data_IF_501762839017
#
_entry.id   IF_501762839017
#
_cell.length_a   1.000
_cell.length_b   1.000
_cell.length_c   1.000
_cell.angle_alpha   90.00
_cell.angle_beta   90.00
_cell.angle_gamma   90.00
#
_symmetry.space_group_name_H-M   'P 1'
#
loop_
_entity.id
_entity.type
_entity.pdbx_description
1 polymer ?
#
# COMPACT_ATOMS: atom_id res chain seq x y z
N UNK A 1 2.63 -24.35 48.81
CA UNK A 1 1.08 -23.35 49.10
C UNK A 1 0.10 -23.45 49.26
N UNK A 2 -0.59 -23.17 50.61
CA UNK A 2 -2.12 -23.68 51.24
C UNK A 2 -2.89 -23.36 49.81
N UNK A 3 -4.26 -24.16 50.27
CA UNK A 3 -5.23 -24.64 49.13
C UNK A 3 -5.87 -22.50 49.32
N UNK A 4 -5.70 -22.04 50.27
CA UNK A 4 -5.77 -20.31 50.36
C UNK A 4 -5.39 -19.98 48.96
N UNK A 5 -4.11 -19.74 49.18
CA UNK A 5 -2.90 -19.53 47.99
C UNK A 5 -3.51 -19.30 46.70
N UNK A 6 -3.85 -21.02 46.33
CA UNK A 6 -4.29 -21.18 44.88
C UNK A 6 -5.76 -20.97 44.34
N UNK A 7 -6.20 -20.62 45.43
CA UNK A 7 -7.87 -19.92 45.12
C UNK A 7 -7.27 -18.20 44.98
N UNK A 8 -6.67 -17.51 45.61
CA UNK A 8 -6.51 -16.33 45.24
C UNK A 8 -5.30 -16.31 43.98
N UNK A 9 -4.91 -16.72 43.72
CA UNK A 9 -4.33 -16.85 42.06
C UNK A 9 -5.39 -16.76 41.26
N UNK A 10 -6.18 -18.26 41.37
CA UNK A 10 -6.65 -18.33 40.38
C UNK A 10 -8.23 -17.37 40.46
N UNK A 11 -8.71 -16.74 41.36
CA UNK A 11 -9.30 -14.86 41.02
C UNK A 11 -8.70 -13.97 40.65
N UNK A 12 -7.49 -13.80 41.00
CA UNK A 12 -6.55 -12.71 40.24
C UNK A 12 -6.59 -13.23 38.73
N UNK A 13 -6.28 -14.62 38.27
CA UNK A 13 -6.42 -14.79 36.89
C UNK A 13 -7.59 -14.85 35.72
N UNK A 14 -8.66 -15.15 36.54
CA UNK A 14 -10.21 -14.70 36.18
C UNK A 14 -10.53 -13.45 35.93
N UNK A 15 -9.50 -12.40 37.02
CA UNK A 15 -10.19 -11.04 37.33
C UNK A 15 -9.07 -9.98 36.14
N UNK A 16 -7.61 -10.37 35.89
CA UNK A 16 -7.08 -10.28 34.71
C UNK A 16 -7.51 -10.57 33.30
N UNK A 17 -8.32 -11.62 33.42
CA UNK A 17 -8.67 -12.53 32.27
C UNK A 17 -9.97 -11.63 31.41
N UNK A 18 -10.57 -11.25 32.54
CA UNK A 18 -11.86 -10.36 32.49
C UNK A 18 -11.52 -8.78 31.84
N UNK A 19 -10.52 -8.73 32.90
CA UNK A 19 -10.23 -7.28 32.02
C UNK A 19 -9.69 -6.90 31.03
N UNK A 20 -8.63 -8.09 30.58
CA UNK A 20 -8.43 -7.91 28.68
C UNK A 20 -9.44 -8.26 27.95
N UNK A 21 -10.24 -9.19 27.95
CA UNK A 21 -11.12 -9.17 27.49
C UNK A 21 -12.02 -7.85 27.20
N UNK A 22 -12.20 -7.52 28.18
CA UNK A 22 -12.61 -5.70 28.14
C UNK A 22 -12.37 -4.85 28.04
N UNK A 23 -10.97 -4.81 27.66
CA UNK A 23 -9.66 -3.08 27.32
C UNK A 23 -10.44 -2.85 26.44
N UNK A 24 -10.26 -1.39 26.96
CA UNK A 24 -10.66 -0.36 25.91
C UNK A 24 -9.90 0.22 24.71
N UNK A 25 -10.44 -0.26 23.19
CA UNK A 25 -9.29 0.43 22.48
C UNK A 25 -8.49 1.60 22.55
N UNK A 26 -8.92 2.28 23.76
CA UNK A 26 -8.06 3.69 23.85
C UNK A 26 -6.82 3.44 24.37
N UNK A 27 -6.48 2.41 24.96
CA UNK A 27 -5.15 1.76 25.22
C UNK A 27 -4.29 1.93 24.20
N UNK A 28 -4.45 1.73 22.94
CA UNK A 28 -4.03 1.72 21.63
C UNK A 28 -3.65 3.07 21.68
N UNK A 29 -3.82 4.47 22.19
CA UNK A 29 -3.29 5.42 22.13
C UNK A 29 -1.66 6.06 22.46
N UNK A 30 -1.51 4.98 23.30
CA UNK A 30 -0.24 4.99 24.01
C UNK A 30 0.57 4.55 23.16
N UNK A 31 -0.03 3.75 22.44
CA UNK A 31 1.52 2.94 21.15
C UNK A 31 1.67 3.54 19.39
N UNK A 32 0.70 5.10 19.65
CA UNK A 32 0.83 5.46 18.68
C UNK A 32 1.84 6.29 18.20
N UNK A 33 2.91 6.00 17.10
CA UNK A 33 3.83 7.19 16.83
C UNK A 33 3.60 8.30 16.99
N UNK A 34 4.49 9.40 17.30
CA UNK A 34 4.26 11.07 17.53
C UNK A 34 3.60 11.81 16.01
N UNK A 35 4.52 11.08 15.46
CA UNK A 35 3.98 11.70 14.11
C UNK A 35 2.87 11.50 13.34
N UNK A 36 1.54 10.20 14.22
CA UNK A 36 0.62 9.82 13.42
C UNK A 36 -0.77 10.69 14.51
N UNK A 37 -1.56 11.39 13.72
CA UNK A 37 -2.24 11.94 14.34
C UNK A 37 -3.69 11.09 13.98
N UNK A 38 -4.34 11.09 15.50
CA UNK A 38 -5.56 10.34 15.43
C UNK A 38 -6.61 11.05 15.98
N UNK A 39 -8.17 11.25 15.79
CA UNK A 39 -9.39 11.82 16.11
C UNK A 39 -9.60 11.07 16.81
N UNK A 40 -9.78 9.35 17.32
CA UNK A 40 -10.51 9.03 18.27
C UNK A 40 -10.38 7.48 18.19
N UNK A 41 -10.83 6.88 19.28
CA UNK A 41 -10.78 5.02 18.90
C UNK A 41 -12.29 5.06 20.02
N UNK A 42 -12.71 3.99 19.20
CA UNK A 42 -13.98 3.75 19.70
C UNK A 42 -13.69 1.68 19.51
N UNK A 43 -14.63 1.18 20.70
CA UNK A 43 -14.85 -0.37 20.32
C UNK A 43 -13.65 -1.12 21.32
N UNK A 44 -13.22 -2.36 21.86
CA UNK A 44 -12.08 -2.95 22.75
C UNK A 44 -10.77 -2.83 21.43
N UNK A 45 -9.70 -3.25 22.46
CA UNK A 45 -8.60 -4.03 21.59
C UNK A 45 -9.41 -5.55 20.48
N UNK A 46 -9.99 -6.00 21.07
CA UNK A 46 -10.45 -7.27 19.80
C UNK A 46 -11.07 -7.01 18.87
N UNK A 47 -12.09 -5.93 19.48
CA UNK A 47 -12.54 -5.35 17.92
C UNK A 47 -13.12 -3.92 18.22
N UNK A 48 -12.78 -3.13 17.18
CA UNK A 48 -13.19 -1.44 17.42
C UNK A 48 -12.30 -0.85 15.80
N UNK A 49 -12.76 0.17 15.99
CA UNK A 49 -12.23 1.94 14.56
C UNK A 49 -11.60 2.54 15.39
N UNK A 50 -10.76 3.17 14.73
CA UNK A 50 -10.25 4.55 14.68
C UNK A 50 -10.90 5.06 13.39
N UNK A 51 -11.03 6.53 13.74
CA UNK A 51 -11.36 7.28 12.94
C UNK A 51 -10.40 8.61 12.93
N UNK A 52 -10.59 9.23 11.67
CA UNK A 52 -9.47 10.43 11.35
C UNK A 52 -7.70 10.16 11.83
N UNK A 53 -7.61 8.98 10.92
CA UNK A 53 -6.09 8.32 11.12
C UNK A 53 -5.41 9.66 10.21
N UNK A 54 -4.14 10.50 10.66
CA UNK A 54 -3.75 11.54 9.65
C UNK A 54 -1.93 10.80 9.89
N UNK A 55 -1.15 10.60 8.86
CA UNK A 55 0.04 10.14 8.66
C UNK A 55 0.24 10.54 7.42
N UNK A 56 1.19 11.60 7.55
CA UNK A 56 2.17 12.27 6.57
C UNK A 56 0.65 13.40 5.81
N UNK A 57 0.70 12.92 4.79
CA UNK A 57 -0.04 13.29 3.10
C UNK A 57 -1.47 12.72 2.99
N UNK A 58 -1.82 11.42 3.81
CA UNK A 58 -2.50 10.54 3.90
C UNK A 58 -3.54 10.79 5.05
N UNK A 59 -4.74 10.78 4.76
CA UNK A 59 -6.13 11.05 5.45
C UNK A 59 -6.80 9.83 4.97
N UNK A 60 -6.77 9.17 6.38
CA UNK A 60 -8.04 8.23 6.50
C UNK A 60 -9.29 8.40 7.49
N UNK A 61 -10.13 8.11 6.79
CA UNK A 61 -11.38 8.68 7.37
C UNK A 61 -11.44 7.58 8.87
N UNK A 62 -11.68 6.13 8.39
CA UNK A 62 -12.17 4.81 9.33
C UNK A 62 -11.06 3.49 9.03
N UNK A 63 -10.52 3.04 10.36
CA UNK A 63 -10.25 1.96 10.06
C UNK A 63 -10.74 1.02 11.13
N UNK A 64 -11.15 -0.01 10.31
CA UNK A 64 -11.64 -1.14 11.41
C UNK A 64 -10.51 -2.36 11.76
N UNK A 65 -10.77 -2.84 13.00
CA UNK A 65 -10.04 -4.12 12.91
C UNK A 65 -11.12 -5.37 14.40
N UNK A 66 -10.69 -6.44 13.61
CA UNK A 66 -11.14 -7.44 14.56
C UNK A 66 -10.51 -8.28 14.59
N UNK A 67 -10.39 -8.71 15.99
CA UNK A 67 -9.17 -10.25 15.85
C UNK A 67 -10.20 -11.29 15.97
N UNK A 68 -9.18 -12.39 15.55
CA UNK A 68 -9.89 -13.38 15.34
C UNK A 68 -9.35 -14.14 15.44
N UNK A 69 -9.53 -15.64 15.03
CA UNK A 69 -8.67 -17.26 14.57
C UNK A 69 -8.51 -17.43 13.51
N UNK A 70 -7.67 -17.81 12.69
CA UNK A 70 -7.81 -18.41 11.21
C UNK A 70 -6.24 -19.02 11.26
N UNK A 71 -7.38 -20.55 10.96
CA UNK A 71 -5.79 -21.39 11.01
C UNK A 71 -5.20 -22.16 12.45
N UNK A 72 -5.95 -21.29 13.73
CA UNK A 72 -5.61 -21.83 15.32
C UNK A 72 -4.27 -20.76 15.67
N UNK A 73 -4.25 -19.80 14.72
CA UNK A 73 -3.21 -19.06 14.71
C UNK A 73 -3.87 -17.39 15.33
N UNK A 74 -3.61 -16.67 16.28
CA UNK A 74 -4.27 -15.64 16.29
C UNK A 74 -4.30 -14.62 14.88
N UNK A 75 -5.37 -13.79 14.38
CA UNK A 75 -5.15 -12.79 13.39
C UNK A 75 -6.08 -11.84 13.69
N UNK A 76 -5.62 -10.59 12.65
CA UNK A 76 -5.82 -9.02 12.75
C UNK A 76 -6.92 -9.03 11.59
N UNK A 77 -8.16 -8.96 11.41
CA UNK A 77 -8.86 -8.11 10.11
C UNK A 77 -9.04 -6.84 9.83
N UNK A 78 -8.31 -6.46 9.48
CA UNK A 78 -8.12 -4.71 9.03
C UNK A 78 -9.07 -4.47 7.92
N UNK A 79 -9.94 -3.91 8.10
CA UNK A 79 -10.82 -2.80 7.02
C UNK A 79 -10.41 -1.39 6.93
N UNK A 80 -10.30 -0.78 5.46
CA UNK A 80 -10.23 0.67 5.41
C UNK A 80 -10.89 1.22 4.47
N UNK A 81 -11.54 2.20 5.26
CA UNK A 81 -12.68 3.40 4.31
C UNK A 81 -12.90 4.73 4.30
N UNK A 82 -12.05 4.92 3.09
CA UNK A 82 -12.18 6.94 3.18
C UNK A 82 -13.39 7.21 2.09
N UNK A 83 -14.06 8.17 2.68
CA UNK A 83 -14.82 8.98 1.29
C UNK A 83 -14.27 9.15 0.58
N UNK A 84 -12.91 9.57 0.46
CA UNK A 84 -12.09 9.80 -0.69
C UNK A 84 -11.66 8.76 -1.66
N UNK A 85 -12.13 7.18 -1.47
CA UNK A 85 -12.70 6.18 -2.65
C UNK A 85 -11.27 5.17 -2.08
N UNK A 86 -10.15 5.31 -1.40
CA UNK A 86 -9.56 4.79 -0.78
C UNK A 86 -10.31 3.57 0.17
N UNK A 87 -10.20 2.66 0.00
CA UNK A 87 -10.69 0.95 0.87
C UNK A 87 -10.06 0.31 0.39
N UNK A 88 -9.93 -0.54 1.84
CA UNK A 88 -8.84 -1.96 1.83
C UNK A 88 -9.57 -2.93 2.69
N UNK A 89 -8.77 -3.87 2.53
CA UNK A 89 -9.48 -5.09 3.92
C UNK A 89 -8.12 -6.25 3.24
N UNK A 90 -7.78 -6.74 4.29
CA UNK A 90 -7.03 -7.85 4.57
C UNK A 90 -6.72 -8.84 5.80
N UNK A 91 -5.73 -9.64 5.99
CA UNK A 91 -5.72 -10.59 7.17
C UNK A 91 -4.31 -10.35 7.71
N UNK A 92 -3.95 -9.88 8.75
CA UNK A 92 -2.23 -9.47 9.03
C UNK A 92 -2.33 -10.68 10.30
N UNK A 93 -1.24 -11.32 10.64
CA UNK A 93 -0.87 -12.33 11.31
C UNK A 93 0.89 -12.41 11.50
N UNK A 94 1.21 -12.77 12.86
CA UNK A 94 2.41 -12.92 13.06
C UNK A 94 3.18 -11.81 14.34
N UNK A 95 3.87 -12.29 14.71
CA UNK A 95 4.29 -11.47 15.87
C UNK A 95 5.94 -10.99 15.49
N UNK A 96 6.41 -11.59 15.22
CA UNK A 96 7.92 -11.15 14.61
C UNK A 96 8.00 -10.82 13.26
N UNK A 97 7.72 -11.62 12.31
CA UNK A 97 7.16 -11.39 10.48
C UNK A 97 6.21 -10.90 10.65
N UNK A 98 5.64 -10.32 9.93
CA UNK A 98 4.37 -9.96 9.33
C UNK A 98 4.42 -10.55 8.43
N UNK A 99 3.05 -11.29 8.70
CA UNK A 99 2.13 -11.59 7.66
C UNK A 99 0.85 -11.50 7.13
N UNK A 100 0.66 -10.60 5.75
CA UNK A 100 -0.31 -10.31 5.09
C UNK A 100 -0.98 -11.47 4.23
N UNK A 101 -2.50 -11.74 4.61
CA UNK A 101 -3.28 -12.53 3.49
C UNK A 101 -4.24 -12.11 2.95
N UNK A 102 -4.67 -12.41 1.70
CA UNK A 102 -5.93 -12.10 1.30
C UNK A 102 -5.78 -10.30 0.92
N UNK A 103 -5.03 -9.45 0.71
CA UNK A 103 -4.70 -8.15 0.73
C UNK A 103 -5.53 -7.74 -0.65
N UNK A 104 -6.76 -6.87 -0.33
CA UNK A 104 -6.90 -6.12 -1.21
C UNK A 104 -7.13 -4.80 -0.93
N UNK A 105 -6.70 -3.77 -1.79
CA UNK A 105 -6.42 -2.11 -1.30
C UNK A 105 -6.87 -1.48 -2.75
N UNK A 106 -7.73 -0.48 -2.88
CA UNK A 106 -8.16 -0.22 -3.86
C UNK A 106 -7.66 1.44 -3.74
N UNK A 107 -7.50 2.81 -4.22
CA UNK A 107 -6.94 3.40 -4.42
C UNK A 107 -7.27 4.66 -5.52
N UNK A 108 -7.90 5.93 -5.37
CA UNK A 108 -7.72 6.83 -6.99
C UNK A 108 -6.35 7.20 -6.48
N UNK A 109 -6.06 7.34 -8.04
CA UNK A 109 -4.58 7.20 -8.22
C UNK A 109 -4.02 8.37 -8.55
N UNK A 110 -4.96 9.87 -8.05
CA UNK A 110 -4.44 10.95 -7.38
C UNK A 110 -4.04 10.79 -6.23
N UNK A 111 -4.41 9.99 -5.59
CA UNK A 111 -4.39 10.42 -3.93
C UNK A 111 -2.75 9.26 -4.08
N UNK A 112 -2.38 8.53 -4.91
CA UNK A 112 -0.94 8.09 -5.16
C UNK A 112 -0.06 8.91 -5.56
N UNK A 113 -0.88 9.50 -6.71
CA UNK A 113 0.45 10.99 -7.59
C UNK A 113 0.75 11.88 -6.66
N UNK A 114 -0.03 12.69 -5.03
CA UNK A 114 0.43 13.17 -4.34
C UNK A 114 1.37 13.06 -3.54
N UNK A 115 1.51 11.79 -3.55
CA UNK A 115 2.80 10.97 -2.57
C UNK A 115 3.73 11.22 -3.42
N UNK A 116 3.87 11.55 -4.64
CA UNK A 116 5.14 11.30 -5.47
C UNK A 116 5.39 12.59 -5.98
N UNK A 117 6.82 12.78 -5.62
CA UNK A 117 7.23 14.35 -6.19
C UNK A 117 7.57 14.39 -7.36
N UNK A 118 6.35 15.01 -8.18
CA UNK A 118 6.67 15.22 -9.68
C UNK A 118 7.53 16.47 -10.12
N UNK A 119 7.86 16.87 -11.29
CA UNK A 119 8.81 17.58 -11.54
C UNK A 119 7.60 18.44 -12.14
N UNK A 120 6.26 17.83 -12.86
CA UNK A 120 5.28 18.41 -13.75
C UNK A 120 4.54 17.99 -13.09
N UNK A 121 3.19 19.39 -13.20
CA UNK A 121 1.90 19.04 -12.97
C UNK A 121 1.36 18.05 -13.82
N UNK A 122 1.11 16.94 -13.18
CA UNK A 122 0.31 15.94 -13.83
C UNK A 122 -0.90 15.25 -12.68
N UNK A 123 -2.12 15.29 -13.78
CA UNK A 123 -2.90 14.12 -12.78
C UNK A 123 -2.80 13.08 -12.92
N UNK A 124 -3.60 12.25 -12.37
CA UNK A 124 -3.72 10.84 -12.45
C UNK A 124 -5.18 10.50 -12.40
N UNK A 125 -5.88 9.95 -13.33
CA UNK A 125 -7.01 9.42 -12.99
C UNK A 125 -6.93 8.18 -13.32
N UNK A 126 -8.17 7.41 -12.53
CA UNK A 126 -8.50 5.85 -12.47
C UNK A 126 -8.21 5.70 -11.20
N UNK A 127 -8.52 4.16 -10.82
CA UNK A 127 -8.31 3.05 -9.95
C UNK A 127 -7.28 2.37 -9.69
N UNK A 128 -5.95 2.35 -8.77
CA UNK A 128 -5.25 1.43 -8.14
C UNK A 128 -5.26 0.49 -7.66
N UNK A 129 -5.64 -0.78 -8.08
CA UNK A 129 -5.84 -2.07 -7.17
C UNK A 129 -5.28 -3.00 -7.12
N UNK A 130 -4.53 -2.80 -6.01
CA UNK A 130 -3.76 -4.24 -5.54
C UNK A 130 -4.40 -4.84 -5.01
N UNK A 131 -3.73 -6.70 -5.07
CA UNK A 131 -4.25 -7.43 -5.08
C UNK A 131 -3.12 -8.37 -4.27
N UNK A 132 -2.73 -9.05 -3.26
CA UNK A 132 -2.20 -9.82 -2.67
C UNK A 132 -2.51 -11.13 -1.73
N UNK A 133 -2.13 -12.25 -2.31
CA UNK A 133 -2.34 -13.52 -1.57
C UNK A 133 -1.98 -13.57 -0.56
N UNK A 134 -0.70 -13.76 -0.05
CA UNK A 134 0.24 -13.34 0.44
C UNK A 134 1.74 -12.71 0.34
N UNK A 135 1.54 -12.52 1.64
CA UNK A 135 3.10 -11.06 1.77
C UNK A 135 3.57 -11.82 3.17
N UNK A 136 5.28 -11.87 3.41
CA UNK A 136 5.67 -12.15 4.90
C UNK A 136 6.87 -11.11 4.51
N UNK A 137 7.01 -9.91 5.56
CA UNK A 137 7.60 -8.93 5.90
C UNK A 137 8.59 -9.00 7.44
N UNK A 138 9.75 -8.55 7.59
CA UNK A 138 10.87 -8.56 8.54
C UNK A 138 10.91 -7.69 9.05
N UNK A 139 11.31 -6.98 10.24
CA UNK A 139 12.27 -5.83 10.19
C UNK A 139 13.05 -5.24 8.94
N UNK A 140 14.03 -6.10 8.61
CA UNK A 140 14.89 -6.52 7.51
C UNK A 140 14.29 -5.92 6.36
N UNK A 141 12.82 -6.41 5.82
CA UNK A 141 12.04 -6.07 4.72
C UNK A 141 11.46 -7.06 4.20
N UNK A 142 11.07 -7.46 2.66
CA UNK A 142 10.15 -8.07 2.06
C UNK A 142 10.76 -9.21 2.29
N UNK A 143 10.25 -10.46 2.85
CA UNK A 143 10.51 -11.96 2.62
C UNK A 143 10.13 -12.45 1.45
N UNK A 144 8.97 -12.92 1.52
CA UNK A 144 8.60 -13.24 0.65
C UNK A 144 6.90 -12.25 -0.12
N UNK A 145 6.42 -13.18 -1.60
CA UNK A 145 5.42 -12.03 -2.04
C UNK A 145 4.78 -13.13 -2.71
N UNK A 146 3.68 -13.27 -2.68
CA UNK A 146 2.43 -14.19 -3.64
C UNK A 146 1.47 -14.23 -3.80
N UNK A 147 1.53 -14.15 -5.38
CA UNK A 147 0.11 -13.43 -5.75
C UNK A 147 0.33 -12.03 -5.76
N UNK A 148 1.25 -11.05 -5.70
CA UNK A 148 0.99 -9.50 -5.50
C UNK A 148 0.69 -8.94 -6.99
N UNK A 149 -0.36 -8.27 -7.44
CA UNK A 149 -0.69 -7.79 -8.26
C UNK A 149 -1.06 -6.55 -8.14
N UNK A 150 -1.05 -5.63 -9.13
CA UNK A 150 -1.49 -3.57 -9.02
C UNK A 150 -1.97 -3.80 -10.79
N UNK A 151 -2.96 -3.12 -10.55
CA UNK A 151 -4.41 -3.06 -11.88
C UNK A 151 -4.33 -1.45 -11.53
N UNK A 152 -3.89 -0.58 -12.87
CA UNK A 152 -4.48 0.39 -12.86
C UNK A 152 -5.70 0.69 -13.55
N UNK A 153 -6.73 0.70 -13.10
CA UNK A 153 -7.91 0.65 -14.60
C UNK A 153 -8.48 1.80 -14.99
N UNK A 154 -8.50 2.43 -15.83
CA UNK A 154 -8.91 3.37 -16.66
C UNK A 154 -8.12 4.95 -16.25
N UNK A 155 -6.50 3.61 -16.86
CA UNK A 155 -5.14 5.06 -16.37
C UNK A 155 -5.23 5.68 -17.27
N UNK A 156 -5.19 7.22 -16.74
CA UNK A 156 -5.01 8.38 -17.82
C UNK A 156 -4.63 9.52 -17.42
N UNK A 157 -3.29 10.32 -17.74
CA UNK A 157 -2.63 11.00 -17.25
C UNK A 157 -2.99 12.18 -18.00
N UNK A 158 -3.12 12.99 -17.53
CA UNK A 158 -3.70 14.86 -17.44
C UNK A 158 -2.32 15.43 -17.48
N UNK A 159 -1.87 16.17 -18.42
CA UNK A 159 -1.02 17.37 -17.68
C UNK A 159 -1.65 18.40 -19.39
N UNK A 160 -0.87 19.75 -18.54
CA UNK A 160 -1.14 21.08 -19.62
C UNK A 160 -1.06 21.06 -21.55
N UNK A 161 -0.28 19.55 -21.51
CA UNK A 161 -0.30 20.32 -22.65
C UNK A 161 -1.45 19.02 -23.58
N UNK A 162 -1.91 17.91 -22.38
CA UNK A 162 -2.88 17.25 -23.31
C UNK A 162 -3.06 16.00 -21.96
N UNK A 163 -3.90 14.89 -22.92
CA UNK A 163 -4.10 13.72 -21.82
C UNK A 163 -3.76 12.73 -22.59
N UNK A 164 -3.12 11.55 -21.70
CA UNK A 164 -2.67 10.32 -22.23
C UNK A 164 -3.45 9.35 -22.17
N UNK A 165 -3.83 8.60 -22.39
CA UNK A 165 -4.77 7.49 -22.13
C UNK A 165 -3.66 6.19 -22.00
N UNK A 166 -3.92 5.90 -20.86
CA UNK A 166 -2.83 4.52 -20.62
C UNK A 166 -3.68 2.96 -20.69
N UNK A 167 -5.01 3.36 -20.52
CA UNK A 167 -5.88 2.16 -20.43
C UNK A 167 -5.85 0.90 -19.55
N UNK A 168 -5.28 0.73 -19.41
CA UNK A 168 -4.83 -0.47 -18.09
C UNK A 168 -3.51 -0.67 -18.35
N UNK A 169 -2.97 -0.14 -16.76
CA UNK A 169 -1.18 -0.87 -16.74
C UNK A 169 -1.35 -1.62 -15.51
N UNK A 170 -0.78 -2.65 -15.98
CA UNK A 170 -0.13 -4.32 -14.89
C UNK A 170 0.91 -4.12 -14.48
N UNK A 171 1.17 -4.32 -12.77
CA UNK A 171 2.08 -4.36 -12.62
C UNK A 171 2.13 -6.07 -11.69
N UNK A 172 3.22 -6.64 -11.12
CA UNK A 172 3.85 -7.35 -10.66
C UNK A 172 4.43 -7.29 -9.45
N UNK A 173 4.18 -7.34 -8.02
CA UNK A 173 4.92 -7.39 -6.83
C UNK A 173 5.68 -8.36 -6.95
N UNK A 174 6.96 -8.11 -6.24
CA UNK A 174 7.90 -9.75 -5.86
C UNK A 174 8.89 -8.77 -4.95
N UNK A 175 9.31 -9.53 -3.90
CA UNK A 175 10.44 -9.50 -2.99
C UNK A 175 11.68 -9.58 -3.90
N UNK A 176 12.96 -9.03 -3.39
CA UNK A 176 14.06 -9.11 -3.97
C UNK A 176 14.84 -10.17 -2.85
N UNK A 177 16.34 -10.29 -3.58
CA UNK A 177 16.93 -10.83 -2.29
C UNK A 177 17.51 -10.14 -1.15
N UNK A 178 17.39 -8.89 -1.10
CA UNK A 178 17.77 -7.73 -0.27
C UNK A 178 16.65 -7.37 0.43
N UNK A 179 15.31 -7.85 0.22
CA UNK A 179 14.09 -7.59 1.03
C UNK A 179 13.83 -6.06 0.33
N UNK A 180 14.45 -5.83 -0.73
CA UNK A 180 13.31 -4.70 -1.67
C UNK A 180 12.08 -5.07 -2.40
N UNK A 181 10.90 -4.34 -2.21
CA UNK A 181 9.51 -4.74 -3.39
C UNK A 181 10.30 -4.09 -4.40
N UNK A 182 10.10 -5.36 -5.44
CA UNK A 182 10.26 -5.09 -7.04
C UNK A 182 8.37 -5.10 -7.49
N UNK A 183 8.59 -4.39 -8.50
CA UNK A 183 7.53 -3.83 -9.48
C UNK A 183 7.74 -4.13 -10.73
N UNK A 184 7.24 -4.73 -11.53
CA UNK A 184 7.30 -5.15 -13.36
C UNK A 184 5.87 -4.92 -13.20
N UNK A 185 6.16 -3.56 -14.29
CA UNK A 185 5.41 -3.21 -15.00
C UNK A 185 5.30 -3.41 -16.55
N UNK A 186 3.85 -3.76 -17.31
CA UNK A 186 3.59 -3.65 -18.61
C UNK A 186 2.26 -2.95 -18.56
N UNK A 187 2.51 -1.89 -19.89
CA UNK A 187 1.25 -1.09 -20.38
C UNK A 187 1.30 -1.27 -21.64
N UNK A 188 0.23 -1.54 -22.51
CA UNK A 188 -0.07 -1.31 -23.79
C UNK A 188 -1.33 -0.45 -24.14
N UNK A 189 -1.27 0.63 -24.80
CA UNK A 189 -2.36 1.39 -25.94
C UNK A 189 -1.96 1.87 -27.08
N UNK A 190 -3.09 2.66 -27.00
CA UNK A 190 -2.92 3.19 -29.04
C UNK A 190 -2.27 4.57 -28.47
N UNK A 191 -1.59 5.37 -27.30
CA UNK A 191 -1.08 6.27 -27.20
C UNK A 191 0.43 6.20 -27.01
N UNK A 192 0.63 5.13 -26.17
CA UNK A 192 1.82 4.76 -25.90
C UNK A 192 2.25 2.99 -25.39
N UNK A 193 3.26 2.56 -25.30
CA UNK A 193 3.41 1.47 -24.79
C UNK A 193 4.50 1.56 -23.42
N UNK A 194 4.12 0.95 -22.63
CA UNK A 194 5.47 1.63 -21.00
C UNK A 194 5.86 0.11 -20.97
N UNK A 195 6.93 -0.45 -20.50
CA UNK A 195 7.54 -1.79 -19.64
C UNK A 195 8.91 -1.21 -18.43
N UNK A 196 9.36 -1.74 -17.57
CA UNK A 196 9.91 -1.25 -16.83
C UNK A 196 9.71 -2.29 -15.28
N UNK A 197 10.91 -1.41 -14.45
CA UNK A 197 10.64 -2.62 -13.50
C UNK A 197 11.28 -1.27 -12.68
N UNK A 198 10.27 -1.47 -11.49
CA UNK A 198 10.84 -0.43 -10.02
C UNK A 198 11.23 -1.36 -8.70
N UNK A 199 11.85 -0.99 -7.98
CA UNK A 199 12.41 -1.22 -6.75
C UNK A 199 11.96 -0.18 -5.90
N UNK A 200 11.56 -0.80 -4.30
CA UNK A 200 11.64 0.01 -3.34
C UNK A 200 12.09 -0.38 -2.14
N UNK A 201 13.19 -0.07 -1.35
CA UNK A 201 13.65 -0.35 -0.16
C UNK A 201 13.01 0.18 1.04
N UNK A 202 13.30 -0.36 1.83
CA UNK A 202 12.08 0.03 3.59
C UNK A 202 12.82 1.27 3.95
N UNK A 203 14.24 1.64 3.48
CA UNK A 203 14.47 2.98 3.69
C UNK A 203 14.03 4.21 2.70
N UNK A 204 12.91 3.69 2.64
CA UNK A 204 11.89 4.94 1.21
C UNK A 204 12.65 4.85 0.07
N UNK A 205 13.56 4.82 -0.52
CA UNK A 205 14.52 4.53 -1.48
C UNK A 205 13.88 3.76 -2.94
N UNK A 206 13.51 4.30 -3.88
CA UNK A 206 13.27 3.76 -4.44
C UNK A 206 13.54 4.37 -6.25
N UNK A 207 13.72 3.29 -6.82
CA UNK A 207 14.49 3.23 -8.33
C UNK A 207 13.24 2.68 -9.52
N UNK A 208 13.35 2.91 -10.21
CA UNK A 208 12.48 2.62 -12.04
C UNK A 208 13.46 3.00 -12.48
N UNK A 209 13.43 1.65 -13.89
CA UNK A 209 13.98 1.65 -14.97
C UNK A 209 13.01 1.26 -15.48
N UNK A 210 12.28 1.48 -17.04
CA UNK A 210 11.71 1.50 -17.98
C UNK A 210 11.55 1.99 -19.36
N UNK A 211 11.19 1.34 -19.97
CA UNK A 211 11.08 1.79 -21.54
C UNK A 211 10.31 2.31 -22.20
N UNK A 212 9.90 3.36 -23.12
CA UNK A 212 8.51 3.75 -23.43
C UNK A 212 8.47 4.41 -24.99
N UNK A 213 7.97 3.03 -25.86
CA UNK A 213 7.75 3.22 -26.86
C UNK A 213 6.00 4.03 -27.45
N UNK A 214 6.31 4.90 -28.42
CA UNK A 214 5.00 5.39 -29.13
C UNK A 214 3.84 4.52 -29.47
N UNK A 215 3.18 5.19 -29.28
CA UNK A 215 1.54 4.14 -29.85
C UNK A 215 1.68 5.19 -30.87
N UNK A 216 0.49 4.12 -31.98
CA UNK A 216 0.20 5.12 -33.37
C UNK A 216 -0.63 6.64 -33.17
N UNK A 217 -1.29 6.51 -32.31
CA UNK A 217 -2.29 7.40 -31.98
C UNK A 217 -1.78 8.37 -30.93
N UNK A 218 -0.56 8.26 -30.62
CA UNK A 218 -0.17 9.44 -29.65
C UNK A 218 -0.42 11.06 -30.02
N UNK A 219 -1.15 12.04 -29.71
CA UNK A 219 -1.37 13.26 -29.65
C UNK A 219 0.19 14.24 -30.23
N UNK A 220 0.03 14.88 -30.96
CA UNK A 220 0.87 15.78 -31.71
C UNK A 220 1.44 16.63 -30.26
N UNK A 221 0.64 17.36 -29.45
CA UNK A 221 0.82 17.90 -28.90
C UNK A 221 1.81 17.60 -27.82
N UNK A 222 1.53 16.02 -27.05
CA UNK A 222 2.19 15.51 -26.43
C UNK A 222 3.58 14.91 -26.77
N UNK A 223 3.80 14.76 -28.10
CA UNK A 223 5.46 14.38 -28.92
C UNK A 223 6.46 15.42 -28.26
N UNK A 224 6.41 16.51 -27.96
CA UNK A 224 7.76 17.50 -27.33
C UNK A 224 7.84 16.86 -25.51
N UNK A 225 6.90 16.13 -24.92
CA UNK A 225 6.93 15.88 -23.15
C UNK A 225 7.81 14.71 -23.95
N UNK A 226 7.76 12.98 -24.75
CA UNK A 226 8.14 12.03 -25.21
C UNK A 226 9.25 12.22 -25.01
N UNK A 227 9.77 13.40 -25.77
CA UNK A 227 10.95 13.39 -26.50
C UNK A 227 11.80 14.12 -25.38
N UNK A 228 11.72 14.66 -24.53
CA UNK A 228 12.19 14.83 -23.08
C UNK A 228 12.67 13.78 -22.55
N UNK A 229 12.04 12.84 -22.69
CA UNK A 229 12.54 11.67 -22.12
C UNK A 229 13.92 10.78 -22.77
N UNK A 230 13.66 11.22 -23.75
CA UNK A 230 15.27 11.07 -24.15
C UNK A 230 15.20 10.70 -25.53
N UNK A 231 16.70 9.61 -26.18
CA UNK A 231 16.39 9.55 -27.42
C UNK A 231 15.90 8.11 -27.97
N UNK A 232 15.13 7.84 -28.80
CA UNK A 232 14.99 6.68 -28.89
C UNK A 232 15.81 5.71 -29.50
N UNK A 233 15.91 4.24 -29.55
CA UNK A 233 16.45 3.27 -29.68
C UNK A 233 16.20 3.25 -31.33
N UNK A 234 17.30 1.94 -31.94
CA UNK A 234 17.21 1.69 -33.11
C UNK A 234 15.50 0.87 -33.23
N UNK A 235 15.13 0.26 -31.93
CA UNK A 235 13.60 -0.40 -31.74
C UNK A 235 12.65 0.37 -31.57
N UNK A 236 12.74 2.12 -31.42
CA UNK A 236 11.82 3.18 -31.07
C UNK A 236 11.53 3.42 -29.89
N UNK A 237 12.47 2.26 -28.80
CA UNK A 237 12.14 2.52 -27.38
C UNK A 237 13.06 3.69 -26.87
N UNK A 238 12.17 3.98 -26.39
CA UNK A 238 13.10 5.94 -25.37
C UNK A 238 13.72 5.04 -23.77
N UNK A 239 14.66 4.84 -23.12
CA UNK A 239 14.79 4.15 -21.90
C UNK A 239 14.47 5.62 -20.72
N UNK A 240 13.89 5.14 -19.73
CA UNK A 240 13.68 6.57 -19.20
C UNK A 240 13.42 5.51 -17.05
N UNK A 241 14.42 6.13 -16.65
CA UNK A 241 14.98 6.44 -15.26
C UNK A 241 14.85 6.88 -14.40
N UNK A 242 13.74 6.79 -13.01
CA UNK A 242 14.01 7.91 -11.98
C UNK A 242 13.98 7.13 -11.20
N UNK A 243 14.27 8.31 -10.10
CA UNK A 243 14.99 7.67 -8.83
C UNK A 243 14.64 8.60 -7.74
N UNK A 244 14.45 8.42 -6.51
CA UNK A 244 14.18 9.23 -5.56
C UNK A 244 13.73 8.60 -3.72
N UNK A 245 13.19 9.33 -3.13
CA UNK A 245 12.91 8.84 -1.90
C UNK A 245 11.17 9.08 -1.78
N UNK A 246 10.87 7.92 -0.56
CA UNK A 246 9.53 8.39 -0.32
C UNK A 246 9.76 8.78 0.62
N UNK A 247 8.86 9.88 0.95
CA UNK A 247 8.45 11.10 2.51
C UNK A 247 8.02 9.82 3.45
#
# INVERSE_FOLDING_TARGET
>A
MGAKAKKAVLLLACYLLLLAGHAPARVLQAFIPADMKVGGFSGSLWQGSLHQLSWHNIMLAKLNWQFTFSSWMPALEIELRDPQGLQGAGILRGWQDLQLHEWQLSVPADVVRQQLSLPLPITAQGELRLRLQQGEFSSAGCLSLGGGVVNWQHAQLATPLGALELANVQGQLSCDRKGALVLVLKQDSSHLSLTGRGTVGFDGRYQFNGQVRRGPVLPETMRPLINQLGRANDQGQIPWQVQGRLL
#
